data_IF_688093028405
#
_entry.id   IF_688093028405
#
_cell.length_a   1.000
_cell.length_b   1.000
_cell.length_c   1.000
_cell.angle_alpha   90.00
_cell.angle_beta   90.00
_cell.angle_gamma   90.00
#
_symmetry.space_group_name_H-M   'P 1'
#
loop_
_entity.id
_entity.type
_entity.pdbx_description
1 polymer ?
#
# COMPACT_ATOMS: atom_id res chain seq x y z
N UNK A 1 -25.23 24.81 26.77
CA UNK A 1 -24.40 23.75 25.76
C UNK A 1 -25.74 23.18 25.05
N UNK A 2 -26.22 23.04 23.48
CA UNK A 2 -26.99 23.32 22.86
C UNK A 2 -27.62 21.16 22.53
N UNK A 3 -28.79 21.12 23.08
CA UNK A 3 -29.19 19.60 23.06
C UNK A 3 -28.69 18.95 21.69
N UNK A 4 -28.24 19.99 20.37
CA UNK A 4 -27.54 19.50 19.13
C UNK A 4 -26.44 19.12 19.02
N UNK A 5 -25.69 19.35 20.09
CA UNK A 5 -24.22 18.99 20.13
C UNK A 5 -24.34 17.61 21.18
N UNK A 6 -24.90 17.05 21.83
CA UNK A 6 -25.46 16.08 22.60
C UNK A 6 -25.88 15.51 21.83
N UNK A 7 -27.18 15.63 21.00
CA UNK A 7 -27.46 14.40 19.84
C UNK A 7 -25.88 14.11 18.66
N UNK A 8 -25.64 15.40 18.15
CA UNK A 8 -24.09 15.09 17.07
C UNK A 8 -23.46 13.98 18.01
N UNK A 9 -23.09 14.17 19.00
CA UNK A 9 -21.88 13.96 19.39
C UNK A 9 -22.15 11.74 19.85
N UNK A 10 -23.46 11.39 20.26
CA UNK A 10 -23.90 10.19 20.20
C UNK A 10 -23.96 9.64 18.88
N UNK A 11 -24.21 10.72 17.86
CA UNK A 11 -24.07 10.06 16.87
C UNK A 11 -22.80 9.45 15.82
N UNK A 12 -21.90 10.54 16.18
CA UNK A 12 -20.88 10.76 15.68
C UNK A 12 -19.54 9.50 16.28
N UNK A 13 -19.84 9.30 17.78
CA UNK A 13 -18.78 8.82 18.39
C UNK A 13 -19.04 7.12 18.51
N UNK A 14 -20.27 7.25 17.66
CA UNK A 14 -20.93 5.64 17.64
C UNK A 14 -20.62 4.88 16.63
N UNK A 15 -20.38 5.94 15.33
CA UNK A 15 -19.76 5.90 14.03
C UNK A 15 -18.55 5.06 14.37
N UNK A 16 -17.39 6.03 14.30
CA UNK A 16 -16.25 5.91 14.82
C UNK A 16 -15.84 4.29 15.48
N UNK A 17 -16.42 3.83 16.56
CA UNK A 17 -16.62 2.60 17.23
C UNK A 17 -16.89 1.72 16.46
N UNK A 18 -18.08 1.81 15.55
CA UNK A 18 -18.25 0.45 14.54
C UNK A 18 -17.29 0.71 13.83
N UNK A 19 -16.51 1.35 12.77
CA UNK A 19 -15.78 1.60 12.00
C UNK A 19 -14.56 0.84 12.65
N UNK A 20 -13.87 1.46 13.80
CA UNK A 20 -13.00 0.93 14.35
C UNK A 20 -13.26 -0.68 14.27
N UNK A 21 -14.04 -1.13 15.01
CA UNK A 21 -14.69 -2.56 15.44
C UNK A 21 -14.70 -3.35 13.91
N UNK A 22 -15.00 -3.21 12.69
CA UNK A 22 -15.07 -3.48 11.56
C UNK A 22 -13.80 -3.97 10.78
N UNK A 23 -12.70 -2.83 11.34
CA UNK A 23 -11.36 -2.55 11.29
C UNK A 23 -10.89 -3.84 11.83
N UNK A 24 -10.79 -4.05 13.04
CA UNK A 24 -10.05 -5.03 14.24
C UNK A 24 -9.92 -6.54 13.66
N UNK A 25 -10.56 -7.00 12.64
CA UNK A 25 -10.55 -8.24 11.73
C UNK A 25 -9.41 -8.06 10.76
N UNK A 26 -9.19 -7.02 10.37
CA UNK A 26 -7.77 -6.73 9.41
C UNK A 26 -7.24 -6.28 10.40
N UNK A 27 -7.21 -6.00 11.39
CA UNK A 27 -5.36 -5.46 12.02
C UNK A 27 -5.25 -7.10 12.52
N UNK A 28 -5.94 -7.74 13.02
CA UNK A 28 -5.53 -9.42 13.57
C UNK A 28 -5.12 -10.26 11.98
N UNK A 29 -5.43 -10.18 11.36
CA UNK A 29 -5.16 -10.69 9.92
C UNK A 29 -3.55 -10.36 9.79
N UNK A 30 -3.26 -9.00 10.07
CA UNK A 30 -2.36 -8.09 9.59
C UNK A 30 -0.93 -9.15 10.70
N UNK A 31 -1.71 -9.01 11.41
CA UNK A 31 -0.91 -9.84 12.96
C UNK A 31 -0.39 -11.31 12.58
N UNK A 32 -0.88 -12.00 11.88
CA UNK A 32 -1.20 -12.99 11.29
C UNK A 32 -0.34 -13.79 10.41
N UNK A 33 0.27 -12.91 9.96
CA UNK A 33 1.61 -13.08 8.57
C UNK A 33 2.76 -12.30 9.59
N UNK A 34 2.54 -12.14 10.79
CA UNK A 34 4.30 -11.33 11.05
C UNK A 34 5.19 -12.72 11.46
N UNK A 35 4.57 -13.43 12.18
CA UNK A 35 5.57 -14.61 12.15
C UNK A 35 6.07 -15.04 10.65
N UNK A 36 5.18 -15.57 9.82
CA UNK A 36 6.07 -15.95 8.26
C UNK A 36 6.97 -14.66 7.81
N UNK A 37 6.91 -13.28 7.65
CA UNK A 37 7.89 -12.57 7.60
C UNK A 37 9.18 -12.70 7.79
N UNK A 38 8.70 -12.75 9.60
CA UNK A 38 10.29 -12.41 10.63
C UNK A 38 11.58 -14.29 10.01
N UNK A 39 10.43 -14.68 9.54
CA UNK A 39 11.21 -16.50 9.07
C UNK A 39 12.01 -15.79 7.57
N UNK A 40 11.63 -14.59 6.83
CA UNK A 40 12.26 -14.52 5.37
C UNK A 40 13.48 -13.96 5.63
N UNK A 41 14.00 -13.94 4.61
CA UNK A 41 15.67 -13.15 3.99
C UNK A 41 15.34 -12.09 3.75
N UNK A 42 15.80 -10.64 3.98
CA UNK A 42 15.70 -9.55 3.31
C UNK A 42 15.32 -9.57 2.10
N UNK A 43 16.32 -10.38 1.11
CA UNK A 43 15.27 -9.94 -0.27
C UNK A 43 14.11 -11.25 -0.65
N UNK A 44 13.90 -11.70 0.11
CA UNK A 44 12.17 -12.81 0.41
C UNK A 44 11.43 -11.70 0.26
N UNK A 45 11.67 -10.62 1.84
CA UNK A 45 10.69 -9.55 2.05
C UNK A 45 10.83 -8.69 1.08
N UNK A 46 11.70 -7.99 0.62
CA UNK A 46 11.71 -7.03 -0.32
C UNK A 46 11.05 -7.45 -1.92
N UNK A 47 11.17 -8.85 -1.62
CA UNK A 47 10.05 -9.52 -3.26
C UNK A 47 8.98 -9.24 -3.43
N UNK A 48 8.64 -9.62 -2.01
CA UNK A 48 6.84 -9.35 -1.82
C UNK A 48 6.72 -8.03 -2.19
N UNK A 49 6.88 -7.10 -2.34
CA UNK A 49 6.52 -5.94 -3.20
C UNK A 49 6.04 -6.05 -4.99
N UNK A 50 6.86 -6.68 -5.24
CA UNK A 50 6.99 -7.24 -6.96
C UNK A 50 5.72 -8.30 -7.10
N UNK A 51 5.63 -9.22 -6.03
CA UNK A 51 4.85 -10.32 -6.20
C UNK A 51 3.52 -9.77 -6.18
N UNK A 52 3.18 -8.65 -5.28
CA UNK A 52 1.61 -7.87 -5.03
C UNK A 52 1.53 -7.22 -6.50
N UNK A 53 2.53 -6.67 -6.77
CA UNK A 53 2.48 -5.82 -8.20
C UNK A 53 1.93 -6.71 -9.29
N UNK A 54 2.71 -7.63 -9.21
CA UNK A 54 2.04 -8.71 -10.27
C UNK A 54 0.46 -9.46 -9.90
N UNK A 55 0.28 -9.61 -8.96
CA UNK A 55 -1.23 -10.12 -8.50
C UNK A 55 -2.04 -8.94 -8.86
N UNK A 56 -1.74 -7.80 -8.83
CA UNK A 56 -2.33 -6.86 -9.26
C UNK A 56 -2.78 -6.46 -11.14
N UNK A 57 -1.03 -7.00 -11.57
CA UNK A 57 -1.12 -6.83 -13.24
C UNK A 57 -2.04 -7.86 -13.58
N UNK A 58 -1.99 -9.47 -13.14
CA UNK A 58 -3.23 -10.47 -13.29
C UNK A 58 -4.14 -10.44 -13.71
N UNK A 59 -4.75 -9.48 -12.37
CA UNK A 59 -6.11 -9.19 -12.29
C UNK A 59 -6.50 -7.81 -13.31
N UNK A 60 -6.30 -6.89 -14.03
CA UNK A 60 -6.36 -6.49 -15.05
C UNK A 60 -6.00 -6.89 -16.17
N UNK A 61 -5.07 -7.36 -16.62
CA UNK A 61 -4.28 -7.71 -17.65
C UNK A 61 -5.16 -8.46 -18.86
N UNK A 62 -6.12 -9.00 -18.73
CA UNK A 62 -7.39 -9.55 -19.65
C UNK A 62 -8.37 -8.55 -20.02
N UNK A 63 -8.80 -7.43 -19.08
CA UNK A 63 -9.13 -6.36 -19.51
C UNK A 63 -8.67 -5.30 -20.28
N UNK A 64 -7.08 -5.01 -20.14
CA UNK A 64 -6.55 -4.06 -20.58
C UNK A 64 -6.26 -4.58 -22.38
N UNK A 65 -6.51 -6.28 -21.92
CA UNK A 65 -6.44 -6.41 -23.43
C UNK A 65 -7.75 -6.43 -24.60
N UNK A 66 -8.59 -6.24 -23.79
CA UNK A 66 -9.89 -6.28 -24.42
C UNK A 66 -10.23 -4.75 -24.36
N UNK A 67 -10.07 -3.70 -24.02
CA UNK A 67 -9.76 -2.45 -23.98
C UNK A 67 -8.76 -1.91 -24.89
N UNK A 68 -7.63 -2.17 -25.77
CA UNK A 68 -6.77 -2.25 -26.39
C UNK A 68 -7.36 -2.36 -27.86
N UNK A 69 -8.15 -3.78 -27.95
CA UNK A 69 -8.56 -4.18 -29.29
C UNK A 69 -9.80 -3.58 -29.71
N UNK A 70 -10.40 -2.98 -28.55
CA UNK A 70 -12.24 -2.53 -28.96
C UNK A 70 -11.24 -0.87 -29.01
N UNK A 71 -10.47 -0.36 -29.01
CA UNK A 71 -9.70 1.11 -29.02
C UNK A 71 -9.40 0.62 -30.55
N UNK A 72 -8.82 0.17 -30.94
CA UNK A 72 -8.03 -0.40 -32.00
C UNK A 72 -9.41 -0.43 -33.38
N UNK A 73 -10.56 -0.62 -33.25
CA UNK A 73 -12.00 -1.19 -33.46
C UNK A 73 -12.08 -0.02 -33.49
N UNK A 74 -12.03 1.12 -32.64
CA UNK A 74 -13.17 2.37 -32.65
C UNK A 74 -12.32 3.66 -33.41
N UNK A 75 -10.82 3.33 -33.63
CA UNK A 75 -10.13 4.08 -34.56
C UNK A 75 -10.05 3.75 -36.37
N UNK A 76 -10.59 2.47 -36.01
CA UNK A 76 -10.58 2.07 -37.70
C UNK A 76 -11.68 1.87 -38.27
N UNK A 77 -13.10 2.36 -37.68
CA UNK A 77 -14.25 2.17 -38.14
C UNK A 77 -15.15 3.83 -37.92
N UNK A 78 -15.55 4.09 -39.41
CA UNK A 78 -16.16 5.41 -39.81
C UNK A 78 -17.74 5.73 -39.36
N UNK A 79 -18.17 4.63 -38.91
CA UNK A 79 -19.48 4.23 -38.31
C UNK A 79 -19.59 5.17 -36.77
N UNK A 80 -20.41 6.02 -36.80
CA UNK A 80 -20.28 6.56 -35.65
C UNK A 80 -21.43 5.80 -34.62
N UNK A 81 -22.23 5.29 -34.86
CA UNK A 81 -23.59 4.61 -33.78
C UNK A 81 -22.23 3.48 -33.15
N UNK A 82 -21.69 2.67 -34.42
CA UNK A 82 -20.62 1.60 -33.75
C UNK A 82 -19.73 2.42 -32.63
N UNK A 83 -19.08 3.50 -32.83
CA UNK A 83 -18.02 3.88 -32.14
C UNK A 83 -18.63 4.41 -30.80
N UNK A 84 -19.60 5.19 -30.63
CA UNK A 84 -20.55 4.91 -29.28
C UNK A 84 -20.77 3.47 -28.97
N UNK A 85 -20.88 2.63 -29.32
CA UNK A 85 -21.24 1.17 -28.89
C UNK A 85 -20.29 0.77 -27.90
N UNK A 86 -18.76 0.77 -28.80
CA UNK A 86 -17.41 0.17 -28.81
C UNK A 86 -17.07 1.49 -27.46
N UNK A 87 -17.57 2.65 -26.74
CA UNK A 87 -16.61 3.65 -25.84
C UNK A 87 -17.63 3.13 -24.52
N UNK A 88 -18.57 2.54 -25.01
CA UNK A 88 -20.03 2.40 -23.92
C UNK A 88 -19.68 0.65 -23.48
N UNK A 89 -18.72 -0.30 -24.09
CA UNK A 89 -17.93 -1.52 -24.09
C UNK A 89 -16.79 -1.34 -22.82
N UNK A 90 -15.80 0.08 -23.51
CA UNK A 90 -14.76 -0.12 -22.72
C UNK A 90 -14.79 0.69 -21.40
N UNK A 91 -15.92 1.69 -21.67
CA UNK A 91 -16.41 1.89 -20.17
C UNK A 91 -16.23 0.70 -19.44
N UNK A 92 -17.55 0.01 -19.26
CA UNK A 92 -18.01 -1.31 -18.71
C UNK A 92 -16.74 -2.13 -18.26
N UNK A 93 -15.81 -2.32 -19.31
CA UNK A 93 -14.83 -2.97 -19.29
C UNK A 93 -13.34 -2.24 -17.98
N UNK A 94 -13.74 -1.05 -18.03
CA UNK A 94 -12.77 0.05 -17.19
C UNK A 94 -13.13 -0.65 -15.81
N UNK A 95 -14.46 -0.30 -15.52
CA UNK A 95 -15.57 -0.74 -14.36
C UNK A 95 -15.42 -1.90 -13.87
N UNK A 96 -15.07 -2.64 -14.78
CA UNK A 96 -14.52 -4.08 -14.42
C UNK A 96 -13.71 -4.32 -14.11
N UNK A 97 -12.60 -3.84 -14.67
CA UNK A 97 -10.90 -4.03 -14.37
C UNK A 97 -10.70 -3.26 -12.77
N UNK A 98 -11.66 -2.28 -12.71
CA UNK A 98 -11.81 -1.43 -11.27
C UNK A 98 -12.04 -2.37 -9.99
N UNK A 99 -13.14 -2.79 -10.35
CA UNK A 99 -13.63 -4.07 -9.31
C UNK A 99 -12.66 -5.35 -9.02
N UNK A 100 -12.06 -5.42 -10.44
CA UNK A 100 -11.15 -6.69 -10.17
C UNK A 100 -9.65 -6.45 -9.20
N UNK A 101 -9.35 -5.09 -9.29
CA UNK A 101 -8.23 -4.75 -8.75
C UNK A 101 -8.46 -4.37 -7.42
N UNK A 102 -9.49 -3.71 -7.15
CA UNK A 102 -10.27 -3.52 -5.71
C UNK A 102 -10.39 -4.93 -4.82
N UNK A 103 -10.83 -6.03 -5.20
CA UNK A 103 -10.95 -7.09 -4.97
C UNK A 103 -9.55 -7.43 -4.03
N UNK A 104 -8.62 -7.71 -5.36
CA UNK A 104 -7.20 -8.31 -5.33
C UNK A 104 -6.37 -6.72 -4.04
N UNK A 105 -6.66 -5.69 -4.35
CA UNK A 105 -6.44 -4.51 -3.40
C UNK A 105 -6.56 -5.44 -1.75
N UNK A 106 -7.85 -5.35 -1.59
CA UNK A 106 -8.53 -5.91 -0.73
C UNK A 106 -8.00 -7.13 0.15
N UNK A 107 -7.68 -8.35 -0.88
CA UNK A 107 -6.81 -9.33 -0.48
C UNK A 107 -5.23 -9.23 0.02
N UNK A 108 -4.98 -8.73 -0.88
CA UNK A 108 -3.63 -8.30 -0.51
C UNK A 108 -2.73 -7.49 0.65
N UNK A 109 -3.99 -6.42 1.15
CA UNK A 109 -3.82 -5.50 2.26
C UNK A 109 -3.33 -6.33 3.25
N UNK A 110 -3.58 -7.15 4.08
CA UNK A 110 -3.37 -7.49 5.53
C UNK A 110 -1.71 -7.85 5.05
N UNK A 111 -1.08 -8.61 4.57
CA UNK A 111 0.01 -9.12 4.08
C UNK A 111 0.73 -7.92 3.76
N UNK A 112 0.55 -6.68 2.80
CA UNK A 112 1.28 -5.57 2.46
C UNK A 112 1.15 -4.74 4.00
N UNK A 113 0.37 -4.64 4.49
CA UNK A 113 0.58 -4.03 5.94
C UNK A 113 1.97 -4.34 6.88
N UNK A 114 1.69 -5.57 6.79
CA UNK A 114 2.69 -6.87 7.13
C UNK A 114 4.08 -7.27 6.90
N UNK A 115 4.28 -6.76 5.73
CA UNK A 115 5.81 -6.32 4.99
C UNK A 115 6.15 -5.26 5.09
N UNK A 116 5.22 -3.94 4.84
CA UNK A 116 5.67 -2.39 6.05
C UNK A 116 6.05 -2.85 7.30
N UNK A 117 5.43 -3.01 8.45
CA UNK A 117 5.55 -3.30 9.75
C UNK A 117 7.24 -4.50 9.87
N UNK A 118 7.18 -5.19 9.31
CA UNK A 118 8.30 -6.34 9.42
C UNK A 118 9.20 -5.23 8.75
N UNK A 119 9.42 -4.46 7.76
CA UNK A 119 10.47 -4.02 6.93
C UNK A 119 10.94 -2.93 8.08
N UNK A 120 10.28 -2.37 8.80
CA UNK A 120 10.21 -1.05 9.62
C UNK A 120 11.10 -1.70 10.90
N UNK A 121 10.26 -2.85 11.54
CA UNK A 121 10.90 -3.42 12.41
C UNK A 121 12.74 -4.44 12.18
N UNK A 122 12.65 -4.49 11.22
CA UNK A 122 14.06 -4.65 10.54
C UNK A 122 15.08 -3.82 10.67
N UNK A 123 14.31 -2.49 10.19
CA UNK A 123 15.58 -1.15 10.58
C UNK A 123 15.41 -0.62 11.75
N UNK A 124 14.78 -1.05 13.22
CA UNK A 124 14.75 -0.70 14.24
C UNK A 124 15.83 -1.80 14.62
N UNK A 125 15.92 -3.18 14.52
CA UNK A 125 16.78 -4.11 15.30
C UNK A 125 18.09 -4.04 14.51
N UNK A 126 18.28 -3.55 13.44
CA UNK A 126 19.34 -3.79 12.12
C UNK A 126 20.41 -2.38 12.22
N UNK A 127 21.07 -1.60 12.28
CA UNK A 127 21.97 -0.47 11.90
C UNK A 127 22.11 -0.68 10.24
N UNK A 128 22.36 -1.95 9.35
CA UNK A 128 22.87 -1.96 8.35
C UNK A 128 21.61 -2.91 7.69
N UNK A 129 20.84 -2.80 6.86
CA UNK A 129 20.43 -4.57 6.07
C UNK A 129 21.15 -4.26 4.86
N UNK A 130 21.37 -5.69 4.41
CA UNK A 130 22.21 -5.82 3.57
C UNK A 130 21.35 -6.91 2.60
N UNK A 131 21.00 -6.27 1.40
CA UNK A 131 19.86 -7.16 -0.34
C UNK A 131 20.94 -6.88 -1.34
N UNK A 132 20.76 -7.95 -2.38
CA UNK A 132 21.39 -8.04 -3.59
C UNK A 132 20.69 -6.51 -4.34
N UNK A 133 21.70 -5.84 -4.92
CA UNK A 133 21.93 -4.88 -5.24
C UNK A 133 21.00 -4.43 -6.69
N UNK A 134 19.87 -4.15 -6.29
CA UNK A 134 18.58 -3.40 -7.74
C UNK A 134 19.21 -2.66 -8.46
N UNK A 135 18.71 -2.28 -9.88
CA UNK A 135 18.89 -1.06 -10.58
C UNK A 135 18.42 0.16 -9.00
N UNK A 136 17.89 -0.03 -9.12
CA UNK A 136 17.03 1.26 -7.80
C UNK A 136 18.00 1.68 -6.86
N UNK A 137 18.91 0.58 -6.10
CA UNK A 137 19.62 0.88 -5.32
C UNK A 137 21.33 1.43 -5.87
N UNK A 138 21.42 0.93 -6.98
CA UNK A 138 22.48 1.24 -7.93
C UNK A 138 21.98 3.21 -7.86
N UNK A 139 20.96 3.23 -8.78
CA UNK A 139 20.71 4.74 -8.77
C UNK A 139 20.83 5.82 -7.67
N UNK A 140 20.30 4.59 -6.78
CA UNK A 140 19.56 5.75 -5.28
C UNK A 140 21.16 6.18 -4.23
N UNK A 141 22.41 5.15 -4.33
CA UNK A 141 23.37 5.05 -3.77
C UNK A 141 24.32 6.26 -4.54
N UNK A 142 24.22 6.50 -6.05
CA UNK A 142 25.06 7.44 -6.32
C UNK A 142 23.87 9.32 -5.70
N UNK A 143 22.93 9.17 -4.98
CA UNK A 143 22.41 10.12 -4.49
C UNK A 143 22.18 10.61 -3.01
N UNK A 144 22.53 8.91 -2.62
CA UNK A 144 22.04 9.03 -1.12
C UNK A 144 23.10 8.43 -0.28
N UNK A 145 23.47 8.99 0.92
CA UNK A 145 24.05 8.68 1.71
C UNK A 145 24.16 7.54 2.84
N UNK A 146 23.13 7.13 2.75
CA UNK A 146 22.18 5.95 3.62
C UNK A 146 21.74 4.38 2.78
N UNK A 147 22.12 4.65 1.88
CA UNK A 147 22.47 3.67 0.92
C UNK A 147 24.19 3.61 0.16
N UNK A 148 24.82 2.11 0.54
CA UNK A 148 26.31 2.30 -0.10
C UNK A 148 26.39 0.85 -0.85
N UNK A 149 27.05 0.28 -2.09
CA UNK A 149 27.56 -0.70 -2.63
C UNK A 149 28.72 -1.79 -2.31
N UNK A 150 28.15 -2.71 -2.14
CA UNK A 150 29.66 -3.31 -1.90
C UNK A 150 29.19 -4.64 -3.14
N UNK A 151 30.16 -4.72 -4.56
CA UNK A 151 29.71 -5.71 -5.79
C UNK A 151 28.35 -6.02 -5.59
N UNK A 152 27.74 -6.83 -5.97
CA UNK A 152 26.25 -7.05 -6.04
C UNK A 152 25.28 -6.86 -4.81
N UNK A 153 25.35 -6.40 -3.44
CA UNK A 153 25.16 -6.07 -2.93
C UNK A 153 25.04 -4.47 -2.23
N UNK A 154 23.60 -4.01 -1.87
CA UNK A 154 23.18 -2.64 -1.31
C UNK A 154 23.02 -3.23 -0.02
N UNK A 155 23.90 -2.04 0.94
CA UNK A 155 23.75 -2.06 2.29
C UNK A 155 23.02 -0.82 2.42
N UNK A 156 21.87 -1.09 3.51
CA UNK A 156 21.25 0.60 3.75
C UNK A 156 21.27 0.12 4.96
N UNK A 157 21.43 1.49 5.56
CA UNK A 157 21.91 2.64 6.70
C UNK A 157 20.32 2.50 7.66
N UNK A 158 20.37 2.45 8.28
CA UNK A 158 18.53 2.60 9.52
C UNK A 158 18.77 4.26 9.68
N UNK A 159 20.10 5.06 9.67
CA UNK A 159 20.51 6.38 9.52
C UNK A 159 20.50 7.16 9.08
N UNK A 160 20.03 8.79 8.73
CA UNK A 160 20.26 9.32 7.67
C UNK A 160 20.62 10.67 8.35
N UNK A 161 20.90 11.36 7.17
CA UNK A 161 20.73 12.91 7.88
C UNK A 161 19.57 13.32 7.30
N UNK A 162 18.91 14.20 8.17
CA UNK A 162 17.20 15.28 7.96
C UNK A 162 17.44 16.44 8.19
N UNK A 163 17.42 17.40 7.64
CA UNK A 163 17.79 18.54 7.64
C UNK A 163 19.18 19.00 8.19
N UNK A 164 20.62 18.59 8.36
CA UNK A 164 21.49 18.77 9.47
C UNK A 164 21.58 17.95 10.49
N UNK A 165 20.19 17.53 10.48
CA UNK A 165 20.51 16.33 11.95
C UNK A 165 20.14 15.04 11.38
N UNK A 166 21.51 13.92 12.30
CA UNK A 166 21.35 12.58 12.50
C UNK A 166 19.89 12.19 12.79
N UNK A 167 19.34 11.39 12.21
CA UNK A 167 17.93 10.51 12.43
C UNK A 167 18.22 9.16 12.20
N UNK A 168 17.95 8.43 13.56
CA UNK A 168 18.06 7.28 13.16
C UNK A 168 16.53 6.31 13.13
N UNK A 169 16.20 5.03 12.41
CA UNK A 169 14.96 4.98 12.40
C UNK A 169 14.97 3.89 13.88
N UNK A 170 13.50 4.31 14.62
CA UNK A 170 13.27 3.75 15.79
C UNK A 170 11.79 3.16 16.29
N UNK A 171 11.00 3.26 15.10
CA UNK A 171 9.56 3.42 15.36
C UNK A 171 9.43 1.69 14.55
N UNK A 172 8.35 1.57 15.35
CA UNK A 172 7.72 -0.03 14.53
C UNK A 172 5.87 0.84 14.69
N UNK A 173 5.38 0.19 13.62
CA UNK A 173 4.18 0.60 13.76
C UNK A 173 3.10 0.23 14.37
N UNK A 174 2.68 0.88 15.20
CA UNK A 174 0.82 0.80 16.12
C UNK A 174 0.11 0.25 15.44
N UNK A 175 -0.95 -0.58 16.24
CA UNK A 175 -2.20 -1.51 15.81
C UNK A 175 -2.96 0.58 15.28
N UNK A 176 -2.97 1.25 16.12
CA UNK A 176 -3.76 2.68 15.92
C UNK A 176 -3.47 3.04 14.57
N UNK A 177 -2.27 2.92 14.11
CA UNK A 177 -1.60 3.42 12.85
C UNK A 177 -2.07 2.20 11.51
N UNK A 178 -1.99 1.14 11.84
CA UNK A 178 -2.56 0.15 10.57
C UNK A 178 -4.04 0.34 10.72
N UNK A 179 -4.78 0.65 11.47
CA UNK A 179 -6.12 1.21 11.53
C UNK A 179 -6.65 2.48 11.06
N UNK A 180 -5.93 3.43 10.78
CA UNK A 180 -5.29 4.74 10.37
C UNK A 180 -5.61 4.37 8.77
N UNK A 181 -4.45 3.84 8.45
CA UNK A 181 -3.95 2.90 7.48
C UNK A 181 -5.11 2.54 6.64
N UNK A 182 -5.60 1.45 7.42
CA UNK A 182 -6.76 0.99 6.14
C UNK A 182 -7.83 1.79 6.41
N UNK A 183 -7.83 2.72 7.36
CA UNK A 183 -9.75 3.57 7.07
C UNK A 183 -9.40 4.47 5.56
N UNK A 184 -8.35 4.88 5.53
CA UNK A 184 -7.93 5.79 4.42
C UNK A 184 -7.78 4.52 2.91
N UNK A 185 -7.27 3.58 2.90
CA UNK A 185 -7.70 2.63 2.06
C UNK A 185 -9.11 2.23 1.76
N UNK A 186 -10.00 2.22 2.68
CA UNK A 186 -10.83 2.17 2.36
C UNK A 186 -12.16 3.84 2.04
N UNK A 187 -10.99 4.46 1.21
CA UNK A 187 -11.72 6.27 1.57
C UNK A 187 -12.35 7.02 2.49
N UNK A 188 -11.93 6.45 3.59
CA UNK A 188 -12.41 7.04 4.83
C UNK A 188 -11.46 8.26 5.00
N UNK A 189 -11.85 9.04 5.87
CA UNK A 189 -11.10 10.15 6.71
C UNK A 189 -10.45 9.42 7.93
N UNK A 190 -9.15 9.66 8.12
CA UNK A 190 -8.92 9.20 9.33
C UNK A 190 -8.40 10.48 10.41
N UNK A 191 -9.23 10.30 11.59
CA UNK A 191 -8.85 10.97 12.63
C UNK A 191 -7.85 10.42 13.49
N UNK A 192 -6.99 10.55 13.76
CA UNK A 192 -6.01 10.44 15.19
C UNK A 192 -6.04 11.33 16.04
N UNK A 193 -5.87 10.77 17.78
CA UNK A 193 -5.64 12.01 18.56
C UNK A 193 -4.32 12.38 18.54
N UNK A 194 -3.92 13.54 19.13
CA UNK A 194 -2.62 13.93 19.58
C UNK A 194 -1.95 13.14 20.46
N UNK A 195 -0.48 12.28 20.15
CA UNK A 195 0.02 11.06 20.87
C UNK A 195 -0.10 10.28 20.64
N UNK A 196 -1.02 9.99 19.82
CA UNK A 196 -1.63 8.53 18.90
C UNK A 196 -0.39 7.92 17.74
N UNK A 197 0.81 9.11 17.53
CA UNK A 197 2.11 8.02 16.43
C UNK A 197 1.37 8.33 15.37
N UNK A 198 0.61 9.87 14.54
CA UNK A 198 0.27 10.04 13.19
C UNK A 198 0.93 10.68 12.46
N UNK A 199 2.15 11.04 13.09
CA UNK A 199 3.36 11.38 12.74
C UNK A 199 4.70 10.63 12.28
#
# INVERSE_FOLDING_TARGET
MSILNSVLKLFVGDKSKQDVKAIMPLVEKVKSFEKQLEELSHDALRSKTQAFKLEIEKARATFEDQIITLQDEADSTEDIDRKEEIYAEIDELKDASYKATETVLNTLLPEAFAVVKETAKRFVDNQTITVTASTYDRELSGTKTYVTLDNDQAMWSNAWDAAGKPITWDMIHYDVQIIGGIAMHQGKISEMQTGEGKT
#
